data_IF_135643338382
#
_entry.id   IF_135643338382
#
_cell.length_a   1.000
_cell.length_b   1.000
_cell.length_c   1.000
_cell.angle_alpha   90.00
_cell.angle_beta   90.00
_cell.angle_gamma   90.00
#
_symmetry.space_group_name_H-M   'P 1'
#
loop_
_entity.id
_entity.type
_entity.pdbx_description
1 polymer ?
#
# COMPACT_ATOMS: atom_id res chain seq x y z
N UNK A 1 34.84 24.18 -3.75
CA UNK A 1 34.75 25.07 -4.44
C UNK A 1 35.85 25.52 -5.12
N UNK A 2 36.47 25.60 -6.03
CA UNK A 2 37.74 26.42 -6.81
C UNK A 2 37.15 26.27 -8.36
N UNK A 3 36.63 26.81 -8.52
CA UNK A 3 36.41 27.21 -10.09
C UNK A 3 38.15 27.41 -10.39
N UNK A 4 38.98 26.50 -11.55
CA UNK A 4 39.93 26.92 -12.45
C UNK A 4 39.66 26.48 -13.85
N UNK A 5 39.21 27.84 -14.18
CA UNK A 5 38.26 28.09 -15.84
C UNK A 5 40.47 28.41 -16.25
N UNK A 6 40.62 26.90 -17.45
CA UNK A 6 41.27 26.88 -17.78
C UNK A 6 40.80 26.80 -19.53
N UNK A 7 40.90 28.20 -19.96
CA UNK A 7 40.22 28.05 -21.34
C UNK A 7 41.26 27.58 -22.10
N UNK A 8 41.29 26.70 -23.20
CA UNK A 8 41.99 26.01 -24.34
C UNK A 8 41.24 25.80 -25.55
N UNK A 9 41.11 26.23 -26.64
CA UNK A 9 41.11 25.70 -28.18
C UNK A 9 39.39 24.91 -28.47
N UNK A 10 38.76 25.88 -28.46
CA UNK A 10 37.53 26.03 -29.43
C UNK A 10 36.58 25.10 -30.15
N UNK A 11 36.71 24.16 -29.51
CA UNK A 11 35.89 23.02 -29.94
C UNK A 11 34.69 22.73 -29.07
N UNK A 12 33.45 22.93 -29.02
CA UNK A 12 32.37 22.67 -28.31
C UNK A 12 31.98 21.55 -28.36
N UNK A 13 33.09 20.20 -27.66
CA UNK A 13 31.79 19.14 -27.74
C UNK A 13 31.12 18.92 -26.53
N UNK A 14 30.11 19.33 -27.20
CA UNK A 14 29.13 18.55 -26.17
C UNK A 14 29.31 16.71 -26.26
N UNK A 15 30.20 16.70 -25.50
CA UNK A 15 30.34 14.86 -25.12
C UNK A 15 28.74 14.53 -24.29
N UNK A 16 27.96 14.64 -24.97
CA UNK A 16 26.90 13.02 -24.30
C UNK A 16 27.61 12.17 -24.09
N UNK A 17 27.85 11.63 -22.84
CA UNK A 17 29.07 10.79 -22.18
C UNK A 17 27.80 9.83 -22.14
N UNK A 18 27.66 9.05 -23.48
CA UNK A 18 27.02 7.60 -22.81
C UNK A 18 28.54 7.00 -22.79
N UNK A 19 27.87 7.31 -21.73
CA UNK A 19 29.42 6.44 -20.47
C UNK A 19 28.59 5.07 -20.16
N UNK A 20 28.77 4.63 -21.34
CA UNK A 20 28.52 2.87 -20.74
C UNK A 20 28.99 2.40 -19.68
N UNK A 21 29.00 3.36 -18.62
CA UNK A 21 29.51 2.36 -17.53
C UNK A 21 29.54 1.11 -17.80
N UNK A 22 30.00 -0.35 -17.18
CA UNK A 22 30.45 -1.49 -17.68
C UNK A 22 30.30 -1.65 -16.45
N UNK A 23 28.97 -1.87 -15.87
CA UNK A 23 28.33 -2.33 -14.38
C UNK A 23 29.60 -3.27 -13.82
N UNK A 24 30.63 -3.59 -12.67
CA UNK A 24 31.50 -4.67 -12.42
C UNK A 24 30.68 -5.68 -12.23
N UNK A 25 31.11 -6.95 -12.08
CA UNK A 25 30.20 -8.38 -11.80
C UNK A 25 29.80 -8.03 -10.33
N UNK A 26 29.87 -7.34 -9.56
CA UNK A 26 29.61 -7.18 -7.91
C UNK A 26 28.59 -6.43 -8.19
N UNK A 27 28.70 -5.42 -8.63
CA UNK A 27 27.20 -4.11 -8.87
C UNK A 27 26.29 -5.17 -9.63
N UNK A 28 26.58 -5.47 -10.24
CA UNK A 28 25.33 -6.49 -11.36
C UNK A 28 24.64 -7.48 -10.20
N UNK A 29 25.36 -8.01 -9.65
CA UNK A 29 24.97 -8.96 -8.30
C UNK A 29 24.12 -8.34 -7.30
N UNK A 30 24.60 -7.11 -7.15
CA UNK A 30 23.67 -6.15 -5.77
C UNK A 30 22.01 -5.76 -6.79
N UNK A 31 22.06 -5.42 -7.82
CA UNK A 31 21.08 -5.03 -8.49
C UNK A 31 20.17 -6.35 -8.94
N UNK A 32 20.87 -7.37 -9.26
CA UNK A 32 19.41 -8.57 -8.99
C UNK A 32 19.16 -9.12 -7.63
N UNK A 33 19.71 -9.12 -6.72
CA UNK A 33 19.66 -8.67 -4.96
C UNK A 33 18.42 -8.04 -4.52
N UNK A 34 19.11 -6.86 -5.32
CA UNK A 34 17.28 -5.92 -5.01
C UNK A 34 16.26 -5.89 -5.66
N UNK A 35 16.20 -6.95 -6.66
CA UNK A 35 14.53 -6.90 -7.76
C UNK A 35 14.24 -8.06 -6.76
N UNK A 36 15.05 -9.15 -6.33
CA UNK A 36 14.76 -10.02 -5.82
C UNK A 36 13.72 -9.95 -3.99
N UNK A 37 14.75 -9.33 -3.97
CA UNK A 37 13.75 -8.54 -2.21
C UNK A 37 13.55 -7.61 -2.49
N UNK A 38 12.76 -7.14 -3.66
CA UNK A 38 11.42 -6.17 -4.19
C UNK A 38 10.11 -6.84 -4.40
N UNK A 39 10.56 -8.01 -4.95
CA UNK A 39 9.59 -9.37 -5.40
C UNK A 39 9.04 -10.01 -4.09
N UNK A 40 9.93 -10.60 -3.50
CA UNK A 40 9.77 -11.05 -2.26
C UNK A 40 9.10 -9.72 -1.31
N UNK A 41 9.24 -8.59 -0.99
CA UNK A 41 8.09 -7.94 -0.27
C UNK A 41 6.69 -7.61 -0.50
N UNK A 42 7.06 -7.67 -2.57
CA UNK A 42 5.74 -7.84 -2.67
C UNK A 42 4.70 -9.16 -2.88
N UNK A 43 5.62 -9.93 -2.81
CA UNK A 43 5.08 -11.33 -2.65
C UNK A 43 4.23 -11.57 -1.04
N UNK A 44 4.94 -11.23 -0.16
CA UNK A 44 4.57 -10.99 0.80
C UNK A 44 2.94 -10.44 1.41
N UNK A 45 3.53 -8.85 0.83
CA UNK A 45 2.00 -8.07 0.52
C UNK A 45 1.35 -8.60 -0.16
N UNK A 46 1.37 -9.26 -0.87
CA UNK A 46 0.13 -10.13 -2.03
C UNK A 46 -0.73 -11.51 -1.10
N UNK A 47 0.32 -11.63 -0.83
CA UNK A 47 0.00 -12.96 0.65
C UNK A 47 -1.25 -12.33 1.52
N UNK A 48 -1.16 -11.05 1.67
CA UNK A 48 -1.77 -10.27 2.45
C UNK A 48 -3.60 -10.16 2.41
N UNK A 49 -3.96 -10.28 0.87
CA UNK A 49 -5.21 -9.89 0.42
C UNK A 49 -6.08 -11.13 0.98
N UNK A 50 -7.21 -11.05 1.38
CA UNK A 50 -8.44 -11.65 2.11
C UNK A 50 -8.91 -12.49 0.83
N UNK A 51 -9.29 -13.87 1.44
CA UNK A 51 -9.67 -14.42 0.29
C UNK A 51 -11.44 -13.57 -0.32
N UNK A 52 -11.78 -14.00 -1.98
CA UNK A 52 -12.98 -13.00 -2.07
C UNK A 52 -13.95 -13.66 -1.45
N UNK A 53 -14.31 -14.57 -0.91
CA UNK A 53 -15.43 -15.47 -0.07
C UNK A 53 -15.77 -15.03 0.87
N UNK A 54 -14.22 -14.26 1.54
CA UNK A 54 -14.14 -13.92 3.03
C UNK A 54 -14.34 -12.57 2.91
N UNK A 55 -13.94 -11.57 1.47
CA UNK A 55 -14.58 -10.40 1.37
C UNK A 55 -16.13 -10.28 1.59
N UNK A 56 -16.46 -11.22 0.58
CA UNK A 56 -18.09 -11.44 0.49
C UNK A 56 -18.78 -11.45 1.91
N UNK A 57 -18.52 -11.80 2.85
CA UNK A 57 -18.99 -11.94 3.91
C UNK A 57 -18.55 -10.60 4.69
N UNK A 58 -18.01 -10.08 5.02
CA UNK A 58 -17.59 -8.72 5.21
C UNK A 58 -18.68 -7.49 4.58
N UNK A 59 -18.46 -7.42 3.76
CA UNK A 59 -19.22 -6.97 3.06
C UNK A 59 -20.67 -6.64 3.00
N UNK A 60 -21.53 -8.07 3.21
CA UNK A 60 -22.95 -7.86 3.77
C UNK A 60 -23.11 -7.48 4.50
N UNK A 61 -22.06 -7.67 5.77
CA UNK A 61 -22.36 -6.89 7.04
C UNK A 61 -22.25 -5.45 6.99
N UNK A 62 -21.11 -5.13 5.86
CA UNK A 62 -21.32 -3.42 6.20
C UNK A 62 -22.51 -2.67 5.06
N UNK A 63 -22.59 -3.46 4.14
CA UNK A 63 -24.02 -2.48 3.29
C UNK A 63 -24.91 -2.59 3.76
N UNK A 64 -25.91 -3.10 4.92
CA UNK A 64 -26.61 -2.44 5.97
C UNK A 64 -26.60 -1.68 6.59
N UNK A 65 -24.32 -1.61 7.25
CA UNK A 65 -24.21 -1.02 8.25
C UNK A 65 -23.49 -0.05 8.33
N UNK A 66 -23.67 0.85 6.81
CA UNK A 66 -22.56 1.66 6.02
C UNK A 66 -22.63 3.10 6.70
N UNK A 67 -23.74 3.61 6.92
CA UNK A 67 -24.00 4.65 7.86
C UNK A 67 -23.42 4.66 9.21
N UNK A 68 -23.44 3.35 9.74
CA UNK A 68 -22.82 3.39 11.56
C UNK A 68 -22.01 2.18 11.69
N UNK A 69 -20.87 2.48 10.62
CA UNK A 69 -19.99 0.86 10.82
C UNK A 69 -19.29 0.75 11.39
N UNK A 70 -19.83 0.22 13.12
CA UNK A 70 -19.12 0.30 14.37
C UNK A 70 -19.68 -1.36 14.60
N UNK A 71 -18.67 -2.75 13.95
CA UNK A 71 -19.65 -4.04 14.38
C UNK A 71 -19.42 -4.23 15.98
N UNK A 72 -20.38 -4.69 16.36
CA UNK A 72 -20.39 -4.80 18.32
C UNK A 72 -18.97 -5.97 18.36
N UNK A 73 -19.19 -6.07 19.22
CA UNK A 73 -18.31 -7.42 19.70
C UNK A 73 -19.02 -8.87 19.33
N UNK A 74 -20.13 -9.22 19.25
CA UNK A 74 -20.85 -9.86 19.03
C UNK A 74 -20.89 -10.13 17.27
N UNK A 75 -20.91 -8.88 17.02
CA UNK A 75 -20.82 -9.28 14.89
C UNK A 75 -19.55 -9.38 14.60
N UNK A 76 -18.72 -9.50 15.62
CA UNK A 76 -16.79 -9.19 15.65
C UNK A 76 -16.77 -10.93 15.55
N UNK A 77 -17.30 -11.11 16.83
CA UNK A 77 -17.03 -13.14 17.08
C UNK A 77 -18.05 -13.74 16.07
N UNK A 78 -18.99 -13.19 15.30
CA UNK A 78 -20.09 -14.04 14.04
C UNK A 78 -18.98 -13.74 13.24
N UNK A 79 -18.17 -12.95 12.77
CA UNK A 79 -17.55 -12.91 11.45
C UNK A 79 -16.43 -13.22 11.59
N UNK A 80 -15.85 -13.90 12.57
CA UNK A 80 -14.83 -14.79 13.00
C UNK A 80 -15.29 -15.81 12.64
N UNK A 81 -16.70 -16.56 13.11
CA UNK A 81 -17.12 -17.94 12.49
C UNK A 81 -17.00 -17.83 11.44
N UNK A 82 -17.75 -16.89 10.79
CA UNK A 82 -18.03 -17.31 9.71
C UNK A 82 -17.05 -16.94 8.29
N UNK A 83 -16.00 -16.57 8.96
CA UNK A 83 -15.01 -16.30 7.74
C UNK A 83 -13.70 -17.23 8.21
N UNK A 84 -13.74 -17.32 9.43
CA UNK A 84 -12.42 -18.61 9.58
C UNK A 84 -11.37 -17.08 9.75
N UNK A 85 -11.20 -15.73 9.73
CA UNK A 85 -10.27 -14.30 10.09
C UNK A 85 -10.28 -14.43 11.42
N UNK A 86 -8.75 -13.94 12.01
CA UNK A 86 -8.12 -13.82 13.33
C UNK A 86 -9.36 -12.10 13.23
N UNK A 87 -9.93 -12.28 14.41
CA UNK A 87 -10.41 -10.46 14.99
C UNK A 87 -9.54 -9.36 14.49
N UNK A 88 -8.33 -9.99 14.57
CA UNK A 88 -6.85 -8.54 14.08
C UNK A 88 -7.20 -7.96 12.85
N UNK A 89 -7.55 -9.38 11.75
CA UNK A 89 -7.74 -8.94 10.59
C UNK A 89 -9.20 -8.64 10.23
N UNK A 90 -10.12 -8.64 10.97
CA UNK A 90 -11.64 -8.03 10.76
C UNK A 90 -11.26 -6.20 10.90
N UNK A 91 -11.01 -6.46 12.18
CA UNK A 91 -10.80 -5.26 12.17
C UNK A 91 -9.99 -4.25 11.78
N UNK A 92 -8.44 -4.84 11.02
CA UNK A 92 -8.18 -4.11 10.30
C UNK A 92 -8.91 -3.56 8.94
N UNK A 93 -9.43 -4.98 8.15
CA UNK A 93 -10.67 -4.62 7.29
C UNK A 93 -11.61 -3.72 7.36
N UNK A 94 -12.13 -2.89 8.28
CA UNK A 94 -13.35 -2.23 9.23
C UNK A 94 -12.83 -0.96 9.14
N UNK A 95 -11.25 -0.87 9.39
CA UNK A 95 -10.59 0.33 9.59
C UNK A 95 -10.63 0.72 8.56
N UNK A 96 -9.67 -0.08 7.41
CA UNK A 96 -9.56 0.54 5.87
C UNK A 96 -10.67 0.45 4.95
N UNK A 97 -11.83 -0.14 4.89
CA UNK A 97 -13.06 -0.07 4.29
C UNK A 97 -13.74 1.33 4.70
N UNK A 98 -13.22 1.56 6.27
CA UNK A 98 -13.99 3.06 6.51
C UNK A 98 -13.02 4.27 6.15
N UNK A 99 -11.61 4.03 5.76
CA UNK A 99 -11.19 5.18 5.26
C UNK A 99 -11.28 4.97 3.91
N UNK A 100 -11.42 4.19 3.27
CA UNK A 100 -11.85 3.91 1.25
C UNK A 100 -13.26 4.83 1.38
N UNK A 101 -14.08 4.78 2.27
CA UNK A 101 -15.47 5.36 2.28
C UNK A 101 -15.55 7.10 2.64
N UNK A 102 -14.43 7.21 3.41
CA UNK A 102 -14.11 8.33 4.20
C UNK A 102 -13.13 9.37 3.28
N UNK A 103 -12.60 8.54 2.04
CA UNK A 103 -12.24 9.58 1.25
C UNK A 103 -12.82 9.68 -0.33
N UNK A 104 -14.01 8.99 -0.23
CA UNK A 104 -15.20 9.68 -1.17
C UNK A 104 -15.56 11.04 -0.51
N UNK A 105 -15.72 12.32 -1.36
CA UNK A 105 -16.05 13.61 -0.87
C UNK A 105 -17.45 13.28 -0.59
N UNK A 106 -18.38 12.91 -0.96
CA UNK A 106 -19.96 12.77 -0.80
C UNK A 106 -19.91 12.29 1.14
N UNK A 107 -18.70 11.58 1.35
CA UNK A 107 -19.31 11.08 2.69
C UNK A 107 -19.31 12.14 3.91
N UNK A 108 -18.91 13.16 3.73
CA UNK A 108 -18.42 13.95 4.94
C UNK A 108 -19.52 15.14 5.44
N UNK A 109 -20.59 14.62 4.72
CA UNK A 109 -21.60 15.24 5.50
C UNK A 109 -22.90 14.71 6.39
N UNK A 110 -22.55 13.05 6.34
CA UNK A 110 -23.49 12.83 7.33
C UNK A 110 -22.26 12.25 8.54
N UNK A 111 -21.49 12.15 8.85
CA UNK A 111 -20.30 12.09 10.10
C UNK A 111 -21.12 12.76 11.07
N UNK A 112 -21.65 12.09 12.15
CA UNK A 112 -22.57 12.80 13.51
C UNK A 112 -21.49 11.99 14.64
N UNK A 113 -20.74 12.91 15.29
CA UNK A 113 -19.81 12.36 16.05
C UNK A 113 -20.29 11.81 17.39
N UNK A 114 -21.63 11.77 17.83
CA UNK A 114 -22.62 11.76 19.11
C UNK A 114 -23.29 10.06 19.39
N UNK A 115 -22.51 9.05 19.24
CA UNK A 115 -23.27 7.98 19.42
C UNK A 115 -22.09 6.90 19.56
N UNK A 116 -21.30 7.27 20.68
CA UNK A 116 -20.04 6.13 21.33
C UNK A 116 -20.30 5.94 22.22
N UNK A 117 -21.00 5.42 23.00
CA UNK A 117 -21.38 4.49 24.29
C UNK A 117 -21.47 3.07 24.13
#
# INVERSE_FOLDING_TARGET
MYLVLLTCNGTCLLKQGTDSVSLTHEQQDYREKIVDIREEILRKRRAGKLPGDTRSVLNAWWQPHSEWPYPTEDDKARLVQETGLQLKQINNWFINQKEEELAHPSFLLFYCPEKQT
#
